data_IF_928547203191
#
_entry.id   IF_928547203191
#
_cell.length_a   1.000
_cell.length_b   1.000
_cell.length_c   1.000
_cell.angle_alpha   90.00
_cell.angle_beta   90.00
_cell.angle_gamma   90.00
#
_symmetry.space_group_name_H-M   'P 1'
#
loop_
_entity.id
_entity.type
_entity.pdbx_description
1 polymer ?
#
# COMPACT_ATOMS: atom_id res chain seq x y z
N UNK A 1 6.95 -17.63 -24.45
CA UNK A 1 7.67 -17.05 -24.26
C UNK A 1 8.60 -17.76 -23.20
N UNK A 2 10.57 -17.82 -23.41
CA UNK A 2 11.20 -18.08 -22.38
C UNK A 2 11.18 -16.77 -21.37
N UNK A 3 11.45 -17.14 -19.91
CA UNK A 3 11.57 -16.11 -19.35
C UNK A 3 13.48 -15.48 -19.36
N UNK A 4 13.33 -14.11 -19.45
CA UNK A 4 14.43 -13.39 -19.46
C UNK A 4 15.10 -13.72 -18.49
N UNK A 5 16.70 -13.38 -18.85
CA UNK A 5 17.94 -13.66 -17.73
C UNK A 5 17.59 -13.55 -16.57
N UNK A 6 17.03 -12.36 -16.26
CA UNK A 6 17.30 -11.71 -15.02
C UNK A 6 16.06 -12.04 -14.25
N UNK A 7 15.05 -12.61 -14.52
CA UNK A 7 13.90 -13.42 -14.19
C UNK A 7 14.14 -15.03 -13.56
N UNK A 8 15.07 -15.29 -14.39
CA UNK A 8 15.74 -16.76 -13.89
C UNK A 8 17.16 -16.76 -13.20
N UNK A 9 17.25 -15.15 -12.92
CA UNK A 9 18.29 -15.08 -11.84
C UNK A 9 17.70 -14.99 -11.23
N UNK A 10 16.71 -14.37 -10.58
CA UNK A 10 15.92 -13.77 -9.42
C UNK A 10 15.77 -14.72 -8.86
N UNK A 11 14.50 -15.81 -9.62
CA UNK A 11 14.39 -17.18 -9.42
C UNK A 11 15.35 -17.99 -8.27
N UNK A 12 16.64 -17.68 -8.85
CA UNK A 12 17.83 -18.22 -8.11
C UNK A 12 18.24 -17.91 -6.63
N UNK A 13 17.78 -16.45 -7.16
CA UNK A 13 17.84 -15.44 -5.45
C UNK A 13 17.55 -15.76 -4.48
N UNK A 14 16.18 -15.81 -5.01
CA UNK A 14 15.01 -16.14 -4.06
C UNK A 14 15.34 -17.65 -3.30
N UNK A 15 15.93 -18.20 -4.23
CA UNK A 15 16.29 -19.92 -3.33
C UNK A 15 15.09 -21.19 -2.78
N UNK A 16 13.74 -20.30 -3.09
CA UNK A 16 12.56 -21.27 -2.71
C UNK A 16 13.08 -22.53 -2.54
N UNK A 17 12.44 -23.07 -1.73
CA UNK A 17 12.23 -24.50 -1.70
C UNK A 17 11.09 -25.26 -1.79
N UNK A 18 11.48 -26.76 -2.24
CA UNK A 18 9.65 -27.59 -2.42
C UNK A 18 9.10 -27.19 -1.44
N UNK A 19 7.53 -27.15 -1.67
CA UNK A 19 6.61 -26.90 -0.53
C UNK A 19 6.82 -25.63 0.54
N UNK A 20 7.85 -24.75 0.06
CA UNK A 20 7.46 -23.40 0.56
C UNK A 20 6.12 -22.59 0.18
N UNK A 21 5.67 -21.97 0.84
CA UNK A 21 4.60 -20.88 0.27
C UNK A 21 5.29 -19.62 -0.07
N UNK A 22 4.74 -19.25 -1.23
CA UNK A 22 5.75 -17.77 -2.03
C UNK A 22 4.91 -16.72 -2.68
N UNK A 23 4.83 -15.52 -2.21
CA UNK A 23 3.82 -14.44 -2.84
C UNK A 23 5.14 -13.16 -3.78
N UNK A 24 4.40 -13.48 -4.52
CA UNK A 24 5.19 -12.26 -5.76
C UNK A 24 4.51 -11.00 -5.90
N UNK A 25 4.66 -9.70 -5.53
CA UNK A 25 4.01 -8.86 -5.40
C UNK A 25 4.58 -7.77 -6.89
N UNK A 26 3.27 -7.27 -7.47
CA UNK A 26 3.50 -7.23 -8.83
C UNK A 26 3.86 -7.99 -9.70
N UNK A 27 3.27 -9.20 -9.91
CA UNK A 27 3.64 -10.19 -10.68
C UNK A 27 3.68 -9.83 -12.54
N UNK A 28 3.11 -8.81 -12.72
CA UNK A 28 2.75 -8.94 -14.26
C UNK A 28 1.94 -9.94 -14.86
N UNK A 29 2.62 -10.70 -15.97
CA UNK A 29 2.48 -11.83 -16.73
C UNK A 29 2.96 -13.70 -15.71
N UNK A 30 2.91 -12.87 -14.67
CA UNK A 30 3.39 -13.91 -13.78
C UNK A 30 4.76 -15.05 -14.15
N UNK A 31 5.86 -14.35 -14.61
CA UNK A 31 6.95 -15.45 -15.30
C UNK A 31 7.51 -15.80 -13.85
N UNK A 32 7.68 -15.38 -12.90
CA UNK A 32 8.84 -15.24 -11.76
C UNK A 32 8.07 -16.52 -11.11
N UNK A 33 6.25 -15.73 -10.92
CA UNK A 33 5.58 -16.85 -10.52
C UNK A 33 5.66 -18.48 -10.78
N UNK A 34 5.29 -18.45 -12.23
CA UNK A 34 5.72 -20.01 -12.86
C UNK A 34 7.40 -20.80 -12.66
N UNK A 35 8.27 -19.97 -12.14
CA UNK A 35 9.92 -20.14 -12.66
C UNK A 35 9.60 -20.85 -11.00
N UNK A 36 9.49 -20.23 -10.30
CA UNK A 36 9.26 -20.64 -8.64
C UNK A 36 8.55 -21.87 -8.48
N UNK A 37 6.97 -22.09 -8.78
CA UNK A 37 6.11 -22.67 -9.05
C UNK A 37 6.51 -24.52 -10.10
N UNK A 38 7.52 -24.14 -10.89
CA UNK A 38 7.88 -25.44 -11.25
C UNK A 38 9.08 -25.92 -10.39
N UNK A 39 9.99 -25.30 -9.58
CA UNK A 39 10.00 -25.47 -8.45
C UNK A 39 9.62 -26.18 -7.34
N UNK A 40 8.18 -26.50 -7.34
CA UNK A 40 7.71 -27.27 -6.15
C UNK A 40 7.23 -26.61 -5.20
N UNK A 41 7.33 -25.22 -5.41
CA UNK A 41 6.79 -24.16 -4.58
C UNK A 41 5.06 -23.76 -4.75
N UNK A 42 4.68 -23.45 -3.75
CA UNK A 42 2.93 -22.72 -3.79
C UNK A 42 3.55 -21.30 -4.29
N UNK A 43 2.93 -20.86 -5.15
CA UNK A 43 3.28 -19.37 -4.83
C UNK A 43 1.98 -18.62 -5.99
N UNK A 44 1.17 -17.54 -5.08
CA UNK A 44 0.68 -16.43 -5.20
C UNK A 44 1.04 -15.40 -5.86
N UNK A 45 0.48 -15.28 -6.94
CA UNK A 45 0.88 -13.97 -7.93
C UNK A 45 0.07 -12.81 -7.47
N UNK A 46 0.29 -11.84 -7.00
CA UNK A 46 -0.32 -10.77 -7.31
C UNK A 46 0.03 -9.46 -8.11
N UNK A 47 -0.61 -9.01 -9.11
CA UNK A 47 -0.37 -7.97 -10.22
C UNK A 47 -1.36 -7.38 -9.82
N UNK A 48 -0.64 -6.20 -9.61
CA UNK A 48 -1.40 -4.55 -9.57
C UNK A 48 -1.48 -4.29 -10.47
N UNK A 49 -1.31 -4.62 -12.03
CA UNK A 49 -1.51 -4.25 -13.31
C UNK A 49 -0.71 -2.76 -13.86
N UNK A 50 -0.86 -2.16 -15.07
CA UNK A 50 0.26 -1.03 -15.47
C UNK A 50 -0.40 0.00 -15.28
N UNK A 51 -2.09 0.06 -14.59
CA UNK A 51 -2.61 1.50 -14.39
C UNK A 51 -2.19 2.09 -13.56
N UNK A 52 -2.37 3.66 -13.27
CA UNK A 52 -2.46 3.96 -11.71
C UNK A 52 -4.31 3.84 -11.39
N UNK A 53 -4.11 3.49 -10.14
CA UNK A 53 -5.38 3.23 -9.83
C UNK A 53 -6.23 4.78 -8.93
N UNK A 54 -7.62 4.91 -9.15
CA UNK A 54 -8.16 6.15 -8.35
C UNK A 54 -8.04 5.97 -7.06
N UNK A 55 -8.24 4.98 -6.55
CA UNK A 55 -8.57 4.48 -5.00
C UNK A 55 -7.74 3.21 -4.58
N UNK A 56 -6.67 3.32 -3.57
CA UNK A 56 -6.19 2.77 -2.47
C UNK A 56 -6.47 2.71 -1.76
N UNK A 57 -7.04 1.10 -0.96
CA UNK A 57 -7.15 1.22 0.13
C UNK A 57 -6.49 -0.14 1.08
N UNK A 58 -6.73 0.52 2.38
CA UNK A 58 -5.75 -0.04 3.40
C UNK A 58 -6.33 -0.27 4.88
N UNK A 59 -6.72 -0.93 5.59
CA UNK A 59 -7.27 -1.75 6.84
C UNK A 59 -6.22 -2.27 7.97
N UNK A 60 -6.51 -1.41 8.88
CA UNK A 60 -5.24 -2.02 9.85
C UNK A 60 -3.66 -2.13 9.20
N UNK A 61 -3.22 -1.98 8.85
CA UNK A 61 -1.84 -1.68 7.52
C UNK A 61 -0.85 -1.07 8.86
N UNK A 62 0.49 -1.50 9.18
CA UNK A 62 1.34 -1.34 9.91
C UNK A 62 1.82 0.40 8.93
N UNK A 63 2.16 0.08 7.67
CA UNK A 63 2.43 0.87 6.51
C UNK A 63 1.97 2.21 7.04
N UNK A 64 0.77 2.60 7.88
CA UNK A 64 -0.07 3.90 7.94
C UNK A 64 0.25 3.87 9.46
N UNK A 65 0.88 3.58 10.26
CA UNK A 65 1.06 3.74 12.30
C UNK A 65 2.44 3.51 12.34
N UNK A 66 3.50 3.27 11.86
CA UNK A 66 5.03 2.70 12.05
C UNK A 66 5.64 3.33 11.55
N UNK A 67 6.32 4.31 11.26
CA UNK A 67 7.20 5.48 10.51
C UNK A 67 8.06 4.33 9.71
N UNK A 68 8.13 3.20 10.30
CA UNK A 68 9.69 2.44 9.49
C UNK A 68 9.23 1.88 8.72
N UNK A 69 8.16 1.64 7.81
CA UNK A 69 7.30 1.02 6.81
C UNK A 69 7.28 2.06 6.02
N UNK A 70 8.69 2.61 5.30
CA UNK A 70 8.97 3.79 4.45
C UNK A 70 8.07 2.73 3.34
N UNK A 71 8.57 2.12 3.13
CA UNK A 71 9.16 1.03 1.57
C UNK A 71 7.54 0.97 1.03
N UNK A 72 6.93 0.15 1.74
CA UNK A 72 5.39 0.15 1.96
C UNK A 72 4.34 1.01 1.31
N UNK A 73 5.06 2.34 1.82
CA UNK A 73 4.02 3.80 1.21
C UNK A 73 4.80 4.00 0.32
N UNK A 74 5.76 3.76 -0.13
CA UNK A 74 6.24 4.17 -1.50
C UNK A 74 5.30 3.70 -2.81
N UNK A 75 4.65 1.78 -2.63
CA UNK A 75 3.95 1.66 -3.30
C UNK A 75 2.50 2.61 -4.17
N UNK A 76 2.13 3.33 -2.86
CA UNK A 76 0.61 4.45 -3.08
C UNK A 76 1.47 5.04 -4.14
N UNK A 77 2.45 5.75 -3.93
CA UNK A 77 2.90 7.02 -4.84
C UNK A 77 2.86 7.01 -6.03
N UNK A 78 3.18 5.42 -6.23
CA UNK A 78 3.44 4.89 -7.73
C UNK A 78 2.10 4.32 -8.42
N UNK A 79 1.34 4.15 -7.71
CA UNK A 79 0.35 3.85 -8.38
C UNK A 79 -0.29 4.29 -7.92
N UNK A 80 -1.06 5.16 -7.52
CA UNK A 80 -2.31 6.06 -7.12
C UNK A 80 -1.87 7.09 -8.25
N UNK A 81 -3.42 7.50 -8.87
CA UNK A 81 -3.76 8.31 -10.02
C UNK A 81 -3.45 9.77 -9.69
N UNK A 82 -3.43 10.76 -10.56
CA UNK A 82 -2.61 12.00 -9.75
C UNK A 82 -4.43 12.32 -9.58
N UNK A 83 -5.35 12.29 -9.56
CA UNK A 83 -6.53 12.76 -9.00
C UNK A 83 -7.29 11.60 -8.02
N UNK A 84 -6.29 10.46 -7.62
CA UNK A 84 -6.64 9.52 -6.66
C UNK A 84 -7.04 9.83 -5.48
N UNK A 85 -7.40 8.84 -4.62
CA UNK A 85 -7.58 8.98 -3.15
C UNK A 85 -7.03 7.37 -2.56
N UNK A 86 -6.81 7.52 -1.12
CA UNK A 86 -6.45 7.04 -0.48
C UNK A 86 -7.27 6.63 0.77
N UNK A 87 -7.61 5.44 1.16
CA UNK A 87 -8.69 5.64 2.24
C UNK A 87 -7.67 4.41 3.40
N UNK A 88 -7.55 5.04 4.69
CA UNK A 88 -6.75 4.26 5.58
C UNK A 88 -7.62 3.98 6.54
N UNK A 89 -8.37 2.66 6.70
CA UNK A 89 -8.73 2.24 7.89
C UNK A 89 -8.43 1.95 9.22
N UNK A 90 -8.75 1.97 9.95
CA UNK A 90 -8.11 1.63 10.81
C UNK A 90 -9.38 1.58 12.46
N UNK A 91 -8.44 0.43 13.36
CA UNK A 91 -9.24 0.32 14.65
C UNK A 91 -8.63 0.68 15.68
N UNK A 92 -9.57 0.96 16.21
CA UNK A 92 -9.57 2.23 17.59
C UNK A 92 -9.03 1.38 18.80
N UNK A 93 -8.14 0.92 18.97
CA UNK A 93 -7.85 -0.16 19.99
C UNK A 93 -7.59 0.33 21.51
N UNK A 94 -7.71 1.75 21.82
CA UNK A 94 -7.62 2.44 23.14
C UNK A 94 -9.00 3.15 23.17
N UNK A 95 -10.09 3.48 23.47
CA UNK A 95 -11.13 4.59 23.31
C UNK A 95 -10.04 5.84 23.78
N UNK A 96 -11.25 6.50 23.10
CA UNK A 96 -10.51 8.43 22.80
C UNK A 96 -9.60 8.05 21.80
N UNK A 97 -8.93 7.51 21.35
CA UNK A 97 -7.67 7.32 20.73
C UNK A 97 -7.69 7.80 19.15
N UNK A 98 -8.54 8.69 18.84
CA UNK A 98 -9.17 8.38 17.04
C UNK A 98 -8.73 9.28 16.67
N UNK A 99 -8.55 10.30 17.33
CA UNK A 99 -7.92 11.59 17.38
C UNK A 99 -6.24 11.73 16.59
N UNK A 100 -5.58 10.50 17.77
CA UNK A 100 -3.95 10.11 17.64
C UNK A 100 -4.09 9.18 16.22
N UNK A 101 -5.24 8.19 15.93
CA UNK A 101 -5.09 7.73 15.13
C UNK A 101 -4.75 8.47 13.59
N UNK A 102 -5.56 9.86 13.53
CA UNK A 102 -6.36 10.09 12.68
C UNK A 102 -4.70 11.06 12.02
N UNK A 103 -4.04 11.88 13.23
CA UNK A 103 -2.84 12.41 13.44
C UNK A 103 -1.60 11.92 12.72
N UNK A 104 -1.51 11.12 13.38
CA UNK A 104 -0.30 9.65 12.99
C UNK A 104 -0.40 9.65 11.41
N UNK A 105 -1.96 9.40 10.70
CA UNK A 105 -1.72 8.82 9.23
C UNK A 105 -1.74 10.59 8.83
N UNK A 106 -1.97 11.22 9.30
CA UNK A 106 -1.72 12.56 8.45
C UNK A 106 -0.64 13.48 8.48
N UNK A 107 0.02 13.17 9.52
CA UNK A 107 1.41 12.83 9.56
C UNK A 107 2.62 12.57 8.61
N UNK A 108 2.33 10.66 8.41
CA UNK A 108 2.82 10.00 7.40
C UNK A 108 2.69 10.63 6.35
N UNK A 109 1.59 11.10 6.00
CA UNK A 109 0.88 11.02 4.87
C UNK A 109 1.70 12.58 4.14
N UNK A 110 1.37 13.62 5.01
CA UNK A 110 1.96 14.65 4.72
C UNK A 110 3.22 14.55 3.87
N UNK A 111 4.57 13.66 4.38
CA UNK A 111 6.02 13.45 3.90
C UNK A 111 5.53 13.40 2.51
N UNK A 112 4.78 13.09 1.94
CA UNK A 112 4.07 12.60 0.83
C UNK A 112 3.19 13.45 0.28
N UNK A 113 3.19 14.54 0.20
CA UNK A 113 2.42 15.26 -0.55
C UNK A 113 0.62 14.57 -0.29
N UNK A 114 0.61 13.96 0.44
CA UNK A 114 -0.70 13.44 0.69
C UNK A 114 -1.51 14.35 1.70
N UNK A 115 -2.66 14.95 1.66
CA UNK A 115 -3.35 15.44 2.72
C UNK A 115 -4.63 15.05 2.90
N UNK A 116 -4.81 15.20 4.18
CA UNK A 116 -6.61 14.66 5.13
C UNK A 116 -7.52 15.49 4.03
N UNK A 117 -8.30 14.69 3.41
CA UNK A 117 -9.57 15.41 2.80
C UNK A 117 -10.65 15.17 3.46
N UNK A 118 -11.21 13.60 4.09
CA UNK A 118 -12.27 13.17 4.93
C UNK A 118 -11.63 12.72 6.16
N UNK A 119 -11.99 12.78 7.18
CA UNK A 119 -12.49 11.44 8.74
C UNK A 119 -13.52 11.33 8.91
N UNK A 120 -13.74 9.64 8.48
CA UNK A 120 -15.09 8.79 9.08
C UNK A 120 -14.76 8.52 10.70
N UNK A 121 -15.74 8.27 11.11
CA UNK A 121 -16.15 7.77 11.84
C UNK A 121 -16.95 6.09 12.26
N UNK A 122 -16.62 5.12 12.72
CA UNK A 122 -17.64 3.94 12.69
C UNK A 122 -17.85 3.55 14.17
N UNK A 123 -19.03 3.01 15.00
CA UNK A 123 -19.55 2.34 15.74
C UNK A 123 -18.93 0.99 15.53
N UNK A 124 -18.14 0.69 14.98
CA UNK A 124 -17.80 -0.99 14.45
C UNK A 124 -17.60 -2.00 15.64
N UNK A 125 -17.66 -3.41 15.62
CA UNK A 125 -17.42 -4.37 16.42
C UNK A 125 -16.27 -5.38 15.82
N UNK A 126 -15.40 -5.92 16.74
CA UNK A 126 -15.65 -5.51 18.36
C UNK A 126 -14.92 -4.19 18.86
N UNK A 127 -14.60 -3.23 17.93
CA UNK A 127 -13.62 -1.83 18.10
C UNK A 127 -14.08 -0.86 17.36
N UNK A 128 -14.04 0.09 17.74
CA UNK A 128 -14.61 1.43 17.04
C UNK A 128 -13.49 1.63 15.89
N UNK A 129 -13.72 2.50 14.95
CA UNK A 129 -12.73 2.49 13.30
C UNK A 129 -12.97 3.97 13.15
N UNK A 130 -12.01 3.75 12.90
CA UNK A 130 -11.85 5.54 11.70
C UNK A 130 -11.14 4.96 10.51
N UNK A 131 -11.58 5.85 9.63
CA UNK A 131 -10.99 6.06 8.36
C UNK A 131 -10.67 7.56 7.61
N UNK A 132 -8.99 7.45 7.12
CA UNK A 132 -8.98 9.26 6.86
C UNK A 132 -8.72 8.56 5.14
N UNK A 133 -9.56 9.69 4.75
CA UNK A 133 -9.19 9.49 3.03
C UNK A 133 -8.23 10.66 3.38
N UNK A 134 -7.34 10.27 1.96
CA UNK A 134 -6.54 11.31 2.08
C UNK A 134 -6.03 11.01 0.31
N UNK A 135 -6.15 12.42 -0.38
CA UNK A 135 -5.71 12.88 -1.63
C UNK A 135 -4.58 13.81 -1.77
N UNK A 136 -3.81 13.61 -3.33
CA UNK A 136 -3.08 14.80 -3.19
C UNK A 136 -2.96 15.96 -2.65
N UNK A 137 -2.27 16.82 -1.93
CA UNK A 137 -2.33 18.39 -1.41
C UNK A 137 -1.85 19.22 -2.84
N UNK A 138 -2.69 19.98 -3.76
CA UNK A 138 -2.66 20.47 -4.92
C UNK A 138 -1.72 21.57 -4.43
N UNK A 139 -0.78 21.27 -5.94
CA UNK A 139 0.65 22.25 -6.33
C UNK A 139 0.25 23.59 -6.92
N UNK A 140 -0.04 24.57 -5.90
CA UNK A 140 -0.41 25.70 -6.04
C UNK A 140 -1.28 26.38 -5.42
N UNK A 141 -1.71 26.97 -4.59
CA UNK A 141 -1.51 28.29 -4.06
C UNK A 141 -0.45 28.69 -3.53
N UNK A 142 -0.56 30.25 -4.39
CA UNK A 142 0.08 31.23 -3.88
C UNK A 142 -0.03 31.67 -3.10
N UNK A 143 0.40 31.99 -1.76
CA UNK A 143 0.13 32.86 -0.90
C UNK A 143 -0.59 34.53 -1.43
N UNK A 144 -1.41 34.86 -1.07
CA UNK A 144 -2.33 36.09 -1.94
C UNK A 144 -1.09 37.10 -1.57
N UNK A 145 -0.87 37.91 -2.51
CA UNK A 145 -0.30 38.88 -2.40
C UNK A 145 -0.92 39.98 -2.03
N UNK A 146 -0.81 40.30 -0.99
CA UNK A 146 -1.17 42.07 -0.12
C UNK A 146 -0.61 42.28 0.37
#
# INVERSE_FOLDING_TARGET
MPASERLAWAAGVVAARAGERVLEAGCGHGVLVSLLADRGCTVLGADLGAGPFDVVVSSNLRAFHDPREEAARDVVDRVLAPDGRVVVASSVMTPGADAAVVGTVARLAAGRGLAVAVVHHGATAPMASAAVELRRGGRGQAPPSG
#
